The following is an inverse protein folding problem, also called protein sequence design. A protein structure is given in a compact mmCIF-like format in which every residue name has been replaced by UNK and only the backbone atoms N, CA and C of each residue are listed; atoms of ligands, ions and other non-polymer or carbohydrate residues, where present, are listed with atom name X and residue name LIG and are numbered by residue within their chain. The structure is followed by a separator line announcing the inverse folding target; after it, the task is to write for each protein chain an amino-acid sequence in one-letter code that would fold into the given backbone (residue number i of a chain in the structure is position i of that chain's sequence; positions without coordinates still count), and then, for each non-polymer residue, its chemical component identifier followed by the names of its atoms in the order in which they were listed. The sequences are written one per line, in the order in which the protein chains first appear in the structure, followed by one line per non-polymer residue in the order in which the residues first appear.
data_IF_617665482541
#
_entry.id   IF_617665482541
#
_cell.length_a   1.000
_cell.length_b   1.000
_cell.length_c   1.000
_cell.angle_alpha   90.00
_cell.angle_beta   90.00
_cell.angle_gamma   90.00
#
_symmetry.space_group_name_H-M   'P 1'
#
loop_
_entity.id
_entity.type
_entity.pdbx_description
1 polymer ?
#
# COMPACT_ATOMS: atom_id res chain seq x y z
N UNK A 1 -9.58 -8.83 -6.34
CA UNK A 1 -9.33 -8.90 -5.90
C UNK A 1 -9.23 -9.16 -4.14
N UNK A 2 -8.79 -9.47 -3.24
CA UNK A 2 -9.09 -10.18 -1.82
C UNK A 2 -8.69 -9.13 -1.15
N UNK A 3 -9.53 -8.20 -0.53
CA UNK A 3 -9.69 -6.95 0.26
C UNK A 3 -9.36 -8.09 1.51
N UNK A 4 -8.61 -7.07 2.85
CA UNK A 4 -8.03 -7.51 4.26
C UNK A 4 -9.83 -7.61 4.95
N UNK A 5 -10.61 -6.56 4.44
CA UNK A 5 -12.01 -6.28 5.06
C UNK A 5 -13.02 -6.37 3.55
N UNK A 6 -14.28 -5.98 4.07
CA UNK A 6 -15.08 -6.20 3.14
C UNK A 6 -15.99 -4.58 3.26
N UNK A 7 -15.69 -4.12 4.50
CA UNK A 7 -16.31 -2.67 4.34
C UNK A 7 -15.75 -1.32 4.41
N UNK A 8 -14.62 -1.60 3.25
CA UNK A 8 -13.79 -0.80 2.59
C UNK A 8 -14.24 0.57 2.39
N UNK A 9 -14.07 1.70 2.09
CA UNK A 9 -14.52 3.07 1.46
C UNK A 9 -14.14 2.54 -0.08
N UNK A 10 -14.64 2.93 -0.72
CA UNK A 10 -14.91 3.04 -2.17
C UNK A 10 -13.00 3.64 -2.60
N UNK A 11 -12.62 5.02 -1.92
CA UNK A 11 -11.35 5.76 -2.03
C UNK A 11 -10.26 5.05 -1.34
N UNK A 12 -10.85 4.23 0.00
CA UNK A 12 -9.92 2.85 0.47
C UNK A 12 -9.52 1.70 -1.00
N UNK A 13 -10.56 1.67 -1.27
CA UNK A 13 -11.04 0.45 -2.53
C UNK A 13 -10.08 1.12 -3.77
N UNK A 14 -10.11 1.92 -4.19
CA UNK A 14 -9.63 2.61 -5.00
C UNK A 14 -8.04 2.93 -4.78
N UNK A 15 -7.86 3.26 -3.98
CA UNK A 15 -6.16 3.19 -3.60
C UNK A 15 -5.43 2.13 -3.03
N UNK A 16 -6.23 0.73 -2.52
CA UNK A 16 -5.73 -0.53 -2.60
C UNK A 16 -5.55 -1.04 -3.70
N UNK A 17 -6.13 -0.74 -4.59
CA UNK A 17 -6.09 -1.11 -6.11
C UNK A 17 -5.02 -0.41 -6.94
N UNK A 18 -4.80 0.87 -6.58
CA UNK A 18 -3.47 1.24 -7.56
C UNK A 18 -2.57 1.31 -6.98
N UNK A 19 -2.24 0.75 -5.46
CA UNK A 19 -0.84 0.01 -4.56
C UNK A 19 -0.83 -1.21 -5.47
N UNK A 20 -2.01 -1.81 -5.46
CA UNK A 20 -1.44 -3.44 -6.43
C UNK A 20 -1.01 -3.17 -7.48
N UNK A 21 -1.93 -2.67 -8.28
CA UNK A 21 -1.54 -2.25 -9.80
C UNK A 21 0.12 -1.48 -10.26
N UNK A 22 0.77 -0.38 -9.02
CA UNK A 22 1.81 -0.30 -9.35
C UNK A 22 2.67 -1.23 -8.93
N UNK A 23 2.54 -2.25 -8.14
CA UNK A 23 3.20 -3.07 -7.54
C UNK A 23 3.09 -4.96 -8.47
N UNK A 24 2.08 -4.89 -9.59
CA UNK A 24 2.12 -5.59 -10.04
C UNK A 24 2.93 -6.18 -10.77
N UNK A 25 3.96 -5.36 -11.60
CA UNK A 25 5.01 -5.41 -12.35
C UNK A 25 5.52 -7.46 -12.68
N UNK A 26 4.63 -7.50 -13.73
CA UNK A 26 4.29 -9.26 -14.06
C UNK A 26 4.37 -10.11 -13.12
N UNK A 27 4.11 -9.76 -12.13
CA UNK A 27 3.71 -11.12 -11.00
C UNK A 27 2.43 -11.64 -11.54
N UNK A 28 2.55 -12.96 -11.21
CA UNK A 28 1.08 -13.85 -10.85
C UNK A 28 -0.04 -13.41 -10.03
N UNK A 29 -0.96 -12.97 -10.69
CA UNK A 29 -2.08 -12.89 -10.59
C UNK A 29 -2.54 -12.56 -8.74
N UNK A 30 -2.47 -14.27 -8.71
CA UNK A 30 -2.65 -14.52 -7.07
C UNK A 30 -1.68 -14.48 -6.10
N UNK A 31 -0.75 -13.34 -6.09
CA UNK A 31 0.38 -12.94 -5.75
C UNK A 31 0.06 -11.50 -5.26
N UNK A 32 -0.46 -10.68 -5.88
CA UNK A 32 -0.49 -9.68 -5.84
C UNK A 32 -2.02 -8.65 -5.82
N UNK A 33 -3.16 -9.74 -6.56
CA UNK A 33 -4.45 -9.46 -6.45
C UNK A 33 -5.18 -10.42 -5.42
N UNK A 34 -4.59 -11.29 -4.96
CA UNK A 34 -5.04 -11.79 -4.00
C UNK A 34 -4.26 -11.65 -2.61
N UNK A 35 -2.68 -11.64 -2.35
CA UNK A 35 -1.80 -11.90 -0.97
C UNK A 35 -1.76 -10.49 -0.78
N UNK A 36 -1.14 -9.78 -1.79
CA UNK A 36 -0.84 -8.09 -1.81
C UNK A 36 -1.72 -7.37 -1.63
N UNK A 37 -3.05 -7.82 -2.06
CA UNK A 37 -4.39 -6.86 -2.34
C UNK A 37 -4.88 -7.39 -0.56
N UNK A 38 -4.39 -8.49 -0.27
CA UNK A 38 -4.91 -8.16 1.18
C UNK A 38 -3.94 -6.95 2.24
N UNK A 39 -2.77 -7.43 1.89
CA UNK A 39 -1.93 -6.71 2.99
C UNK A 39 -2.23 -5.13 2.74
N UNK A 40 -2.15 -5.05 1.17
CA UNK A 40 -2.08 -3.02 0.88
C UNK A 40 -3.56 -2.27 1.10
N UNK A 41 -4.39 -3.61 1.17
CA UNK A 41 -6.20 -2.56 1.80
C UNK A 41 -5.34 -2.68 3.07
N UNK A 42 -5.01 -3.58 4.09
CA UNK A 42 -4.84 -3.15 5.66
C UNK A 42 -4.34 -2.18 5.94
N UNK A 43 -3.05 -1.79 5.32
CA UNK A 43 -1.96 -0.82 5.33
C UNK A 43 -2.88 0.87 5.08
N UNK A 44 -3.82 0.79 3.49
CA UNK A 44 -4.50 1.62 3.18
C UNK A 44 -5.57 2.09 4.50
N UNK A 45 -6.39 0.84 4.74
CA UNK A 45 -7.18 1.32 6.47
C UNK A 45 -6.47 1.56 7.47
N UNK A 46 -5.62 1.44 7.41
CA UNK A 46 -4.70 2.01 9.15
C UNK A 46 -4.17 3.48 8.22
N UNK A 47 -3.83 3.41 7.24
CA UNK A 47 -3.38 4.85 6.78
C UNK A 47 -4.68 5.59 6.95
N UNK A 48 -5.54 5.71 6.65
CA UNK A 48 -7.28 6.38 6.57
C UNK A 48 -7.02 6.62 7.78
N UNK A 49 -6.96 5.74 8.99
CA UNK A 49 -7.47 5.84 10.00
C UNK A 49 -7.02 6.49 11.40
N UNK A 50 -5.22 6.55 10.78
CA UNK A 50 -4.41 7.50 11.84
C UNK A 50 -4.05 8.97 10.65
N UNK A 51 -4.82 9.45 10.81
CA UNK A 51 -4.32 10.79 10.04
C UNK A 51 -2.82 11.40 11.21
N UNK A 52 -2.86 11.24 12.00
CA UNK A 52 -1.39 11.77 12.87
C UNK A 52 -0.43 11.82 13.11
N UNK A 53 -0.45 10.07 12.17
CA UNK A 53 0.75 9.35 11.97
C UNK A 53 1.34 9.91 10.26
N UNK A 54 2.50 10.07 9.95
CA UNK A 54 3.51 10.27 8.81
C UNK A 54 3.27 8.87 8.45
N UNK A 55 3.12 8.89 6.90
CA UNK A 55 2.97 7.78 6.32
C UNK A 55 3.81 6.91 6.55
N UNK A 56 5.03 7.31 6.30
CA UNK A 56 6.00 6.52 6.63
C UNK A 56 6.08 5.57 7.85
N UNK A 57 5.89 6.28 8.76
CA UNK A 57 5.83 5.12 10.24
C UNK A 57 4.77 4.05 9.92
N UNK A 58 3.33 4.18 8.96
CA UNK A 58 2.30 3.27 8.71
C UNK A 58 2.88 2.18 7.91
N UNK A 59 3.81 2.92 6.96
CA UNK A 59 4.20 2.04 5.88
C UNK A 59 5.35 0.75 6.48
N UNK A 60 5.94 0.92 7.52
CA UNK A 60 7.17 0.61 8.22
C UNK A 60 6.65 -0.85 8.78
N UNK A 61 5.39 -0.42 9.40
CA UNK A 61 4.62 -1.75 10.02
C UNK A 61 4.33 -2.73 8.90
N UNK A 62 4.52 -2.73 7.88
CA UNK A 62 3.94 -3.41 6.81
C UNK A 62 5.24 -3.76 5.59
N UNK A 63 6.15 -3.20 6.05
CA UNK A 63 7.69 -3.65 5.14
C UNK A 63 8.83 -4.25 6.45
N UNK A 64 8.89 -5.54 6.32
CA UNK A 64 9.55 -6.06 7.13
C UNK A 64 11.39 -6.49 6.37
N UNK A 65 12.13 -7.14 6.50
CA UNK A 65 13.87 -7.10 6.38
C UNK A 65 13.63 -8.64 7.19
N UNK A 66 13.97 -9.80 6.03
CA UNK A 66 14.21 -11.33 6.14
C UNK A 66 15.34 -11.59 6.54
N UNK A 67 16.27 -10.87 6.47
CA UNK A 67 17.80 -11.35 6.70
C UNK A 67 18.21 -9.92 6.19
N UNK A 68 19.23 -9.47 7.61
CA UNK A 68 20.28 -8.22 7.37
C UNK A 68 21.28 -8.18 6.68
N UNK A 69 21.78 -9.28 6.26
CA UNK A 69 23.05 -9.99 5.65
C UNK A 69 22.52 -9.95 3.78
N UNK A 70 21.66 -9.84 3.70
CA UNK A 70 21.25 -10.16 2.28
C UNK A 70 20.16 -8.69 1.96
N UNK A 71 19.94 -7.49 2.71
CA UNK A 71 18.71 -6.72 2.55
C UNK A 71 17.55 -7.46 1.57
N UNK A 72 17.39 -8.96 2.09
CA UNK A 72 15.78 -9.22 1.77
C UNK A 72 14.62 -8.47 2.02
N UNK A 73 14.22 -7.58 1.84
CA UNK A 73 12.63 -7.45 1.51
C UNK A 73 11.54 -7.93 1.51
N UNK A 74 10.17 -7.51 2.51
CA UNK A 74 9.04 -7.69 1.43
C UNK A 74 7.83 -7.52 2.59
N UNK A 75 7.02 -7.05 1.78
CA UNK A 75 5.34 -6.67 1.97
C UNK A 75 4.88 -7.58 3.34
N UNK A 76 4.44 -7.52 4.51
CA UNK A 76 3.37 -8.15 5.34
C UNK A 76 1.72 -7.83 5.62
N UNK A 77 1.31 -8.71 6.39
CA UNK A 77 0.41 -8.35 7.15
C UNK A 77 0.82 -7.44 8.35
N UNK A 78 -0.19 -6.62 9.04
CA UNK A 78 0.05 -6.46 10.31
C UNK A 78 0.46 -7.45 12.04
N UNK A 79 -0.32 -8.25 11.73
CA UNK A 79 -0.27 -9.53 12.15
C UNK A 79 0.84 -10.52 11.64
N UNK A 80 1.87 -10.63 10.59
CA UNK A 80 2.90 -11.54 10.15
C UNK A 80 2.07 -12.39 9.65
N UNK A 81 1.00 -12.63 9.39
CA UNK A 81 0.31 -13.86 9.07
C UNK A 81 0.43 -14.40 7.36
N UNK A 82 0.55 -13.42 6.78
CA UNK A 82 0.67 -13.27 5.02
C UNK A 82 1.86 -12.19 4.64
N UNK A 83 2.74 -12.88 3.75
CA UNK A 83 3.86 -11.96 2.99
C UNK A 83 3.56 -11.80 1.84
N UNK A 84 4.22 -11.00 1.11
CA UNK A 84 4.75 -10.75 -0.28
C UNK A 84 5.53 -10.03 -0.93
N UNK A 85 6.55 -10.81 -1.01
CA UNK A 85 8.05 -10.73 -1.77
C UNK A 85 7.61 -9.64 -3.11
N UNK A 86 7.94 -8.57 -3.28
CA UNK A 86 7.47 -7.67 -4.66
C UNK A 86 9.05 -8.34 -5.52
N UNK A 87 9.01 -7.77 -7.11
CA UNK A 87 9.75 -8.22 -7.77
C UNK A 87 11.05 -7.17 -7.42
N UNK A 88 10.51 -5.50 -7.59
CA UNK A 88 11.06 -4.21 -7.48
C UNK A 88 11.26 -3.47 -5.94
N UNK A 89 11.34 -4.71 -4.61
CA UNK A 89 10.36 -4.64 -3.88
C UNK A 89 11.26 -3.20 -2.83
N UNK A 90 12.69 -2.53 -3.34
CA UNK A 90 13.02 -0.99 -3.02
C UNK A 90 12.16 0.16 -4.01
N UNK A 91 11.85 -0.04 -4.92
CA UNK A 91 11.46 0.68 -5.75
C UNK A 91 9.88 0.95 -5.25
N UNK A 92 9.37 0.13 -5.01
CA UNK A 92 8.17 -0.27 -4.80
C UNK A 92 7.43 -0.11 -3.44
N UNK A 93 8.18 -0.33 -2.76
CA UNK A 93 8.28 0.74 -1.36
C UNK A 93 8.33 2.04 -1.56
N UNK A 94 9.39 2.68 -2.47
CA UNK A 94 9.06 4.38 -2.48
C UNK A 94 8.38 5.05 -3.37
N UNK A 95 7.67 4.36 -4.35
CA UNK A 95 6.54 4.69 -5.09
C UNK A 95 5.60 4.24 -3.97
N UNK A 96 4.95 3.68 -3.17
CA UNK A 96 4.12 3.52 -2.14
C UNK A 96 4.08 5.23 -1.38
N UNK A 97 5.34 4.72 -0.80
CA UNK A 97 5.64 6.26 0.07
C UNK A 97 5.31 7.27 -0.55
N UNK A 98 5.69 7.89 -1.66
CA UNK A 98 5.29 8.82 -2.30
C UNK A 98 3.83 8.76 -2.60
N UNK A 99 3.73 7.98 -3.37
CA UNK A 99 1.90 8.39 -3.03
C UNK A 99 1.50 8.46 -2.02
N UNK A 100 1.32 7.89 -0.47
CA UNK A 100 1.18 8.01 0.38
C UNK A 100 1.26 9.44 0.96
N UNK A 101 2.17 10.05 0.97
CA UNK A 101 2.79 11.69 1.09
C UNK A 101 2.39 12.19 0.36
N UNK A 102 2.17 12.36 -0.93
CA UNK A 102 1.35 13.48 -1.87
C UNK A 102 -0.40 13.31 -1.52
N UNK A 103 -0.92 12.20 -1.19
CA UNK A 103 -1.94 12.17 -0.75
C UNK A 103 -2.53 12.61 0.43
N UNK A 104 -1.40 12.55 1.42
CA UNK A 104 -1.42 12.90 2.85
C UNK A 104 -1.52 14.66 2.87
N UNK A 105 -0.88 15.55 1.66
CA UNK A 105 -1.03 16.40 1.37
C UNK A 105 -2.54 17.64 2.18
N UNK A 106 -2.92 18.42 2.83
CA UNK A 106 -3.97 18.95 3.20
C UNK A 106 -5.03 19.33 2.46
N UNK A 107 -4.49 19.74 0.67
CA UNK A 107 -5.23 19.64 -0.27
C UNK A 107 -5.97 18.63 -1.13
N UNK A 108 -5.82 17.40 -0.34
CA UNK A 108 -6.58 15.86 -1.19
C UNK A 108 -6.86 15.20 0.16
N UNK A 109 -6.49 15.22 1.64
CA UNK A 109 -6.79 14.58 2.93
C UNK A 109 -6.65 13.20 2.56
N UNK A 110 -5.64 12.90 2.36
CA UNK A 110 -5.74 11.72 2.03
C UNK A 110 -6.38 10.79 0.87
N UNK A 111 -7.39 11.07 0.03
CA UNK A 111 -8.72 11.20 -0.94
C UNK A 111 -7.54 10.91 -1.91
N UNK A 112 -7.43 10.02 -2.51
CA UNK A 112 -7.15 9.62 -3.91
C UNK A 112 -7.45 10.13 -5.08
N UNK A 113 -8.95 9.93 -4.74
CA UNK A 113 -10.05 10.84 -5.94
C UNK A 113 -10.15 12.55 -6.38
N UNK A 114 -9.58 12.88 -5.10
CA UNK A 114 -9.71 14.30 -4.58
C UNK A 114 -8.33 14.56 -5.58
N UNK A 115 -7.39 13.69 -5.56
CA UNK A 115 -5.91 13.78 -6.53
C UNK A 115 -6.56 13.65 -8.18
N UNK A 116 -7.01 12.72 -8.47
CA UNK A 116 -7.06 12.16 -9.61
C UNK A 116 -7.91 13.55 -10.53
N UNK A 117 -9.14 14.23 -9.87
CA UNK A 117 -9.84 14.80 -10.33
C UNK A 117 -9.17 16.44 -10.14
N UNK A 118 -8.03 16.38 -9.45
CA UNK A 118 -6.91 17.69 -9.53
C UNK A 118 -6.36 17.70 -10.84
N UNK A 119 -5.88 16.82 -11.12
CA UNK A 119 -4.56 16.38 -12.31
C UNK A 119 -5.15 15.81 -13.29
N UNK A 120 -6.48 16.18 -13.70
CA UNK A 120 -7.83 15.55 -14.90
C UNK A 120 -7.55 17.10 -15.59
N UNK A 121 -7.93 17.91 -14.60
CA UNK A 121 -8.32 19.17 -14.95
C UNK A 121 -7.15 20.07 -15.78
#
# INVERSE_FOLDING_TARGET
MKFFREDLTNCEKILSHWICYITDRQMPYEVIWDKGARIFSELVYDYMRNPSLVPKKILTVYYREKNKEKSHYYFTSSDGSITFASRYITNDYQNIKQTLEILDHPKYNRNIVAFIIDIIK
#
